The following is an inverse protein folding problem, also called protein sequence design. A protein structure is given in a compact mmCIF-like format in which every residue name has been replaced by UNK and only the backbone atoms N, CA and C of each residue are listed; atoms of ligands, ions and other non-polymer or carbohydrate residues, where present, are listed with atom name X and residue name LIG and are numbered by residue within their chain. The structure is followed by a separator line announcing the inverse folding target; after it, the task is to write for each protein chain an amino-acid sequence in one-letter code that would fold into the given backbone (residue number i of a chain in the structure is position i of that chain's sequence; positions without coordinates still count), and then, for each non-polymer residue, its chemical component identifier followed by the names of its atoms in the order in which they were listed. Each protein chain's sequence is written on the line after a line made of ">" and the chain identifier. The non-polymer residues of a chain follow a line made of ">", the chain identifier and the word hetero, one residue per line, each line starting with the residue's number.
data_IF_872099553399
#
_entry.id   IF_872099553399
#
_cell.length_a   1.000
_cell.length_b   1.000
_cell.length_c   1.000
_cell.angle_alpha   90.00
_cell.angle_beta   90.00
_cell.angle_gamma   90.00
#
_symmetry.space_group_name_H-M   'P 1'
#
loop_
_entity.id
_entity.type
_entity.pdbx_description
1 polymer ?
#
# COMPACT_ATOMS: atom_id res chain seq x y z
N UNK A 1 89.59 43.60 -158.79
CA UNK A 1 88.53 42.97 -158.07
C UNK A 1 87.74 44.24 -156.97
N UNK A 2 86.34 43.41 -157.72
CA UNK A 2 85.12 44.36 -157.77
C UNK A 2 84.44 44.97 -156.30
N UNK A 3 84.80 46.62 -156.25
CA UNK A 3 84.30 47.25 -155.02
C UNK A 3 82.54 47.06 -154.39
N UNK A 4 82.09 46.62 -155.75
CA UNK A 4 80.28 46.26 -155.49
C UNK A 4 80.43 45.24 -154.19
N UNK A 5 81.19 44.13 -154.44
CA UNK A 5 81.37 42.73 -153.35
C UNK A 5 81.34 43.31 -152.24
N UNK A 6 82.54 44.05 -152.22
CA UNK A 6 83.40 44.13 -150.77
C UNK A 6 81.91 45.27 -150.42
N UNK A 7 80.92 46.27 -150.87
CA UNK A 7 79.80 46.91 -150.13
C UNK A 7 78.61 45.95 -149.90
N UNK A 8 78.54 44.81 -150.48
CA UNK A 8 77.72 43.89 -150.29
C UNK A 8 77.80 42.91 -149.21
N UNK A 9 79.29 42.59 -148.95
CA UNK A 9 79.55 42.09 -147.79
C UNK A 9 79.64 42.47 -146.30
N UNK A 10 79.81 43.75 -146.61
CA UNK A 10 79.80 45.17 -144.97
C UNK A 10 78.33 44.90 -144.99
N UNK A 11 77.93 45.52 -146.41
CA UNK A 11 75.93 45.46 -145.73
C UNK A 11 75.28 44.19 -145.14
N UNK A 12 76.11 43.08 -145.73
CA UNK A 12 75.42 41.65 -144.94
C UNK A 12 76.14 41.59 -143.78
N UNK A 13 76.96 41.97 -143.34
CA UNK A 13 77.83 41.49 -141.94
C UNK A 13 76.72 42.58 -141.05
N UNK A 14 76.67 44.08 -141.30
CA UNK A 14 76.41 44.90 -140.52
C UNK A 14 74.43 44.55 -140.37
N UNK A 15 73.87 44.05 -141.29
CA UNK A 15 72.63 43.82 -141.26
C UNK A 15 72.85 42.37 -140.41
N UNK A 16 73.59 41.20 -140.42
CA UNK A 16 73.79 40.55 -139.36
C UNK A 16 74.33 40.54 -137.87
N UNK A 17 75.12 41.53 -137.69
CA UNK A 17 75.35 42.14 -136.25
C UNK A 17 74.05 42.78 -136.00
N UNK A 18 73.97 43.74 -136.54
CA UNK A 18 72.70 44.61 -136.12
C UNK A 18 71.49 43.69 -135.49
N UNK A 19 71.03 42.46 -136.83
CA UNK A 19 70.10 41.29 -136.45
C UNK A 19 70.19 41.10 -135.17
N UNK A 20 71.77 40.36 -134.68
CA UNK A 20 72.10 39.55 -133.66
C UNK A 20 71.88 40.17 -132.53
N UNK A 21 72.63 41.57 -132.54
CA UNK A 21 72.57 42.68 -131.13
C UNK A 21 71.08 42.78 -130.76
N UNK A 22 69.95 43.36 -132.33
CA UNK A 22 68.44 43.53 -131.78
C UNK A 22 67.90 41.74 -131.62
N UNK A 23 68.87 41.13 -131.86
CA UNK A 23 67.58 39.31 -131.12
C UNK A 23 68.64 39.31 -129.82
N UNK A 24 69.88 39.66 -129.44
CA UNK A 24 70.56 39.21 -128.21
C UNK A 24 69.56 40.66 -127.49
N UNK A 25 69.63 41.51 -127.55
CA UNK A 25 68.84 42.41 -126.87
C UNK A 25 66.97 42.37 -126.62
N UNK A 26 66.53 41.99 -127.25
CA UNK A 26 65.29 41.22 -127.27
C UNK A 26 65.49 39.91 -126.35
N UNK A 27 66.10 38.87 -126.43
CA UNK A 27 66.09 37.91 -125.70
C UNK A 27 66.92 38.46 -124.15
N UNK A 28 67.88 39.52 -124.22
CA UNK A 28 68.10 39.56 -122.76
C UNK A 28 66.77 40.43 -122.01
N UNK A 29 65.72 41.60 -122.91
CA UNK A 29 64.91 41.69 -122.30
C UNK A 29 63.62 40.76 -121.98
N UNK A 30 63.58 40.07 -122.88
CA UNK A 30 62.47 38.74 -122.45
C UNK A 30 63.47 37.84 -121.14
N UNK A 31 64.24 37.86 -120.88
CA UNK A 31 65.37 37.30 -119.53
C UNK A 31 64.74 38.23 -118.58
N UNK A 32 64.85 39.22 -119.13
CA UNK A 32 64.69 40.66 -117.77
C UNK A 32 63.22 40.47 -117.26
N UNK A 33 62.15 40.51 -118.77
CA UNK A 33 60.69 40.74 -118.40
C UNK A 33 60.24 39.26 -117.36
N UNK A 34 60.61 38.05 -118.04
CA UNK A 34 59.99 36.89 -117.37
C UNK A 34 60.81 36.75 -115.29
N UNK A 35 62.07 37.75 -115.89
CA UNK A 35 62.99 38.03 -113.88
C UNK A 35 61.74 38.56 -113.19
N UNK A 36 61.38 39.76 -113.69
CA UNK A 36 60.75 40.57 -113.10
C UNK A 36 59.29 39.84 -112.75
N UNK A 37 58.18 39.49 -113.82
CA UNK A 37 57.17 38.87 -113.72
C UNK A 37 57.27 37.60 -112.59
N UNK A 38 58.72 37.10 -112.35
CA UNK A 38 58.48 35.67 -111.41
C UNK A 38 58.96 36.48 -110.18
N UNK A 39 59.52 37.26 -110.09
CA UNK A 39 59.49 38.41 -108.69
C UNK A 39 58.08 39.02 -108.36
N UNK A 40 57.42 39.28 -109.42
CA UNK A 40 55.99 40.14 -108.92
C UNK A 40 55.06 38.77 -108.21
N UNK A 41 54.97 37.38 -109.02
CA UNK A 41 54.66 36.51 -108.87
C UNK A 41 55.04 35.59 -107.40
N UNK A 42 56.18 35.49 -106.73
CA UNK A 42 56.72 35.76 -105.94
C UNK A 42 56.18 36.75 -104.59
N UNK A 43 56.20 37.86 -104.76
CA UNK A 43 55.56 39.33 -104.36
C UNK A 43 54.55 38.74 -103.85
N UNK A 44 53.30 38.83 -104.69
CA UNK A 44 52.34 38.35 -104.43
C UNK A 44 51.55 36.91 -104.06
N UNK A 45 52.51 36.15 -103.74
CA UNK A 45 52.18 34.86 -103.53
C UNK A 45 52.49 35.23 -101.63
N UNK A 46 53.93 36.02 -101.50
CA UNK A 46 54.35 36.24 -100.18
C UNK A 46 53.00 36.96 -99.43
N UNK A 47 52.68 38.17 -99.95
CA UNK A 47 51.39 39.14 -99.69
C UNK A 47 50.30 37.79 -99.32
N UNK A 48 49.93 37.16 -99.96
CA UNK A 48 48.43 36.43 -99.90
C UNK A 48 48.71 35.37 -98.70
N UNK A 49 50.29 35.03 -98.46
CA UNK A 49 50.43 33.82 -97.76
C UNK A 49 50.41 35.12 -95.94
N UNK A 50 50.68 35.97 -96.01
CA UNK A 50 50.60 37.21 -94.93
C UNK A 50 49.62 37.49 -94.60
N UNK A 51 48.62 37.81 -95.56
CA UNK A 51 47.16 37.96 -95.79
C UNK A 51 46.37 36.72 -95.03
N UNK A 52 47.08 35.89 -94.85
CA UNK A 52 46.50 34.22 -94.65
C UNK A 52 46.85 33.82 -93.26
N UNK A 53 48.03 34.54 -92.90
CA UNK A 53 48.62 34.70 -91.80
C UNK A 53 48.31 35.51 -90.46
N UNK A 54 47.48 36.95 -91.07
CA UNK A 54 47.19 37.43 -90.45
C UNK A 54 45.82 37.17 -90.32
N UNK A 55 44.87 36.32 -90.76
CA UNK A 55 43.45 36.07 -91.15
C UNK A 55 43.60 34.75 -89.68
N UNK A 56 44.49 34.19 -89.89
CA UNK A 56 44.58 32.73 -89.03
C UNK A 56 45.08 33.31 -87.55
N UNK A 57 45.94 34.67 -87.58
CA UNK A 57 45.91 34.96 -85.86
C UNK A 57 44.94 35.82 -85.74
N UNK A 58 44.26 36.62 -86.44
CA UNK A 58 43.30 37.54 -86.11
C UNK A 58 41.69 36.51 -85.52
N UNK A 59 41.79 35.36 -86.23
CA UNK A 59 40.60 34.15 -85.73
C UNK A 59 41.36 33.37 -84.53
N UNK A 60 42.95 33.44 -83.94
CA UNK A 60 43.20 32.45 -83.05
C UNK A 60 43.02 33.26 -81.65
N UNK A 61 43.41 34.95 -82.23
CA UNK A 61 43.39 35.79 -81.27
C UNK A 61 41.71 35.90 -80.56
N UNK A 62 40.77 36.02 -81.10
CA UNK A 62 39.23 36.12 -81.17
C UNK A 62 38.55 34.98 -79.92
N UNK A 63 39.42 33.82 -80.48
CA UNK A 63 39.11 32.28 -79.77
C UNK A 63 39.76 32.21 -78.44
N UNK A 64 40.64 32.79 -78.42
CA UNK A 64 41.78 33.17 -76.61
C UNK A 64 40.68 34.01 -76.16
N UNK A 65 39.94 34.94 -76.50
CA UNK A 65 39.47 36.00 -76.22
C UNK A 65 38.06 35.60 -75.52
N UNK A 66 37.53 34.91 -76.30
CA UNK A 66 36.56 33.71 -76.27
C UNK A 66 36.23 32.44 -74.99
N UNK A 67 38.14 31.99 -75.26
CA UNK A 67 38.20 31.12 -74.02
C UNK A 67 38.35 31.73 -72.51
N UNK A 68 39.17 32.81 -72.77
CA UNK A 68 39.45 33.91 -71.70
C UNK A 68 37.90 34.11 -71.09
N UNK A 69 36.72 34.75 -71.62
CA UNK A 69 35.80 35.04 -71.28
C UNK A 69 34.85 33.91 -70.10
N UNK A 70 34.98 32.88 -70.97
CA UNK A 70 34.78 31.50 -70.20
C UNK A 70 35.22 30.82 -69.07
N UNK A 71 36.69 31.22 -69.25
CA UNK A 71 37.27 30.97 -67.79
C UNK A 71 36.78 31.78 -66.89
N UNK A 72 36.81 32.88 -67.01
CA UNK A 72 36.18 33.90 -66.23
C UNK A 72 34.57 33.53 -65.54
N UNK A 73 33.94 33.38 -66.54
CA UNK A 73 32.33 32.73 -65.78
C UNK A 73 32.71 31.37 -65.58
N UNK A 74 33.71 30.54 -65.70
CA UNK A 74 33.98 29.13 -64.73
C UNK A 74 34.12 29.62 -63.30
N UNK A 75 35.54 30.35 -63.61
CA UNK A 75 35.71 31.19 -61.79
C UNK A 75 34.67 31.48 -60.97
N UNK A 76 33.85 32.99 -61.87
CA UNK A 76 32.56 33.13 -61.06
C UNK A 76 32.12 32.22 -60.64
N UNK A 77 31.32 31.31 -61.54
CA UNK A 77 30.70 30.27 -60.95
C UNK A 77 31.13 29.30 -59.65
N UNK A 78 32.61 28.89 -60.09
CA UNK A 78 32.95 27.91 -58.77
C UNK A 78 33.17 28.76 -57.44
N UNK A 79 33.67 30.18 -57.69
CA UNK A 79 33.19 30.76 -56.55
C UNK A 79 31.91 30.82 -55.79
N UNK A 80 30.69 31.06 -56.51
CA UNK A 80 29.45 31.08 -56.11
C UNK A 80 28.92 30.04 -55.39
N UNK A 81 29.61 28.89 -55.83
CA UNK A 81 29.19 27.30 -55.56
C UNK A 81 30.02 27.36 -54.25
N UNK A 82 30.81 27.52 -54.00
CA UNK A 82 32.26 27.08 -52.89
C UNK A 82 31.42 27.95 -51.80
N UNK A 83 30.95 29.39 -52.05
CA UNK A 83 29.90 30.25 -51.36
C UNK A 83 28.66 29.79 -50.98
N UNK A 84 28.19 28.86 -51.84
CA UNK A 84 26.90 28.31 -51.30
C UNK A 84 26.83 27.13 -51.08
N UNK A 85 28.09 26.14 -51.13
CA UNK A 85 28.56 24.98 -50.30
C UNK A 85 28.84 25.74 -48.52
N UNK A 86 29.86 26.26 -48.38
CA UNK A 86 29.88 26.65 -47.36
C UNK A 86 28.67 27.31 -46.33
N UNK A 87 28.01 28.05 -46.65
CA UNK A 87 26.44 28.38 -46.06
C UNK A 87 25.97 27.51 -45.87
N UNK A 88 25.90 26.20 -46.77
CA UNK A 88 25.11 25.01 -46.55
C UNK A 88 25.77 24.23 -45.65
N UNK A 89 27.28 23.76 -45.25
CA UNK A 89 28.02 23.62 -44.50
C UNK A 89 27.92 23.90 -43.04
N UNK A 90 27.33 25.57 -43.17
CA UNK A 90 27.56 26.23 -41.86
C UNK A 90 25.73 25.67 -41.05
N UNK A 91 25.07 26.18 -42.18
CA UNK A 91 23.09 25.82 -41.88
C UNK A 91 23.25 24.19 -41.27
N UNK A 92 23.86 23.55 -41.87
CA UNK A 92 24.26 22.02 -41.49
C UNK A 92 24.46 21.90 -39.71
N UNK A 93 25.20 22.44 -39.56
CA UNK A 93 25.95 22.54 -37.90
C UNK A 93 25.23 23.05 -37.39
N UNK A 94 24.72 24.06 -37.71
CA UNK A 94 23.39 24.54 -36.64
C UNK A 94 22.29 23.31 -36.23
N UNK A 95 21.95 22.81 -37.50
CA UNK A 95 20.65 21.69 -37.41
C UNK A 95 21.04 20.69 -37.01
N UNK A 96 22.73 19.94 -36.59
CA UNK A 96 22.23 18.83 -36.20
C UNK A 96 22.87 19.54 -34.36
N UNK A 97 23.16 20.54 -33.99
CA UNK A 97 23.24 20.85 -32.72
C UNK A 97 21.93 21.05 -32.60
N UNK A 98 21.08 21.53 -33.03
CA UNK A 98 18.88 21.44 -32.67
C UNK A 98 18.89 20.37 -32.54
N UNK A 99 18.98 19.40 -33.75
CA UNK A 99 18.31 18.10 -33.42
C UNK A 99 19.70 17.62 -31.92
N UNK A 100 20.54 17.51 -31.25
CA UNK A 100 21.06 16.90 -30.39
C UNK A 100 20.86 17.69 -29.46
N UNK A 101 20.34 19.47 -29.09
CA UNK A 101 19.52 19.49 -27.62
C UNK A 101 18.06 18.74 -27.93
N UNK A 102 17.53 18.76 -29.02
CA UNK A 102 16.48 17.96 -28.76
C UNK A 102 16.54 17.16 -28.27
N UNK A 103 17.35 16.09 -28.68
CA UNK A 103 17.60 15.03 -28.22
C UNK A 103 18.07 14.27 -27.19
N UNK A 104 18.44 15.40 -26.61
CA UNK A 104 18.63 15.68 -24.55
C UNK A 104 17.77 15.94 -24.08
N UNK A 105 16.92 17.01 -24.29
CA UNK A 105 15.74 17.35 -24.38
C UNK A 105 14.51 16.18 -23.82
N UNK A 106 14.12 15.34 -25.19
CA UNK A 106 13.57 14.45 -25.30
C UNK A 106 14.25 13.06 -24.30
N UNK A 107 15.62 12.93 -24.11
CA UNK A 107 16.09 11.95 -23.08
C UNK A 107 15.99 12.82 -21.46
N UNK A 108 15.42 13.92 -21.31
CA UNK A 108 15.04 14.04 -19.88
C UNK A 108 13.32 14.05 -19.77
N UNK A 109 13.06 14.09 -21.14
CA UNK A 109 11.52 13.89 -20.57
C UNK A 109 11.21 12.14 -20.58
N UNK A 110 11.62 11.67 -21.14
CA UNK A 110 11.48 10.26 -20.58
C UNK A 110 12.27 10.01 -19.44
N UNK A 111 13.30 10.29 -18.74
CA UNK A 111 13.35 10.09 -17.33
C UNK A 111 12.65 10.79 -16.47
N UNK A 112 11.94 11.53 -16.56
CA UNK A 112 10.94 12.62 -15.96
C UNK A 112 9.83 11.65 -15.89
N UNK A 113 9.30 10.63 -16.98
CA UNK A 113 7.70 9.81 -17.13
C UNK A 113 8.54 8.73 -16.89
N UNK A 114 9.53 8.20 -16.52
CA UNK A 114 9.93 7.19 -15.98
C UNK A 114 9.65 7.28 -14.29
N UNK A 115 10.07 8.16 -13.94
CA UNK A 115 10.11 8.79 -12.68
C UNK A 115 8.60 8.71 -11.87
N UNK A 116 7.90 9.54 -12.95
CA UNK A 116 6.55 9.67 -12.62
C UNK A 116 5.55 8.20 -12.58
N UNK A 117 6.07 7.59 -13.42
CA UNK A 117 5.53 5.85 -13.10
C UNK A 117 5.59 4.82 -12.27
N UNK A 118 7.08 5.36 -11.96
CA UNK A 118 7.41 4.58 -10.77
C UNK A 118 6.84 5.15 -9.78
N UNK A 119 6.26 6.74 -8.72
CA UNK A 119 5.62 7.46 -8.24
C UNK A 119 4.19 6.83 -8.21
N UNK A 120 3.62 6.91 -9.18
CA UNK A 120 2.28 6.40 -9.42
C UNK A 120 2.32 4.96 -8.71
N UNK A 121 2.99 3.57 -9.37
CA UNK A 121 2.91 2.54 -9.10
C UNK A 121 3.38 1.99 -7.31
N UNK A 122 4.01 3.68 -6.78
CA UNK A 122 4.12 3.53 -5.59
C UNK A 122 2.72 4.05 -4.64
N UNK A 123 2.21 4.80 -4.79
CA UNK A 123 1.29 5.71 -4.54
C UNK A 123 -0.14 4.46 -4.67
N UNK A 124 -0.02 3.72 -6.03
CA UNK A 124 -1.48 2.74 -5.84
C UNK A 124 -0.76 1.49 -5.37
N UNK A 125 0.14 1.07 -4.62
CA UNK A 125 0.17 0.42 -3.58
C UNK A 125 0.18 0.69 -1.90
N UNK A 126 0.91 2.43 -1.69
CA UNK A 126 0.22 2.73 -0.68
C UNK A 126 -1.46 2.70 -0.59
N UNK A 127 -2.18 3.09 -1.37
CA UNK A 127 -3.51 2.81 -1.62
C UNK A 127 -4.07 1.79 -1.26
N UNK A 128 -3.54 0.38 -1.84
CA UNK A 128 -3.71 -0.73 -1.77
C UNK A 128 -3.58 -1.49 0.00
N UNK A 129 -2.39 -0.90 0.24
CA UNK A 129 -2.35 -1.05 1.68
C UNK A 129 -3.17 -0.18 2.97
N UNK A 130 -3.57 1.00 2.42
CA UNK A 130 -4.65 1.57 3.33
C UNK A 130 -6.29 1.04 2.77
N UNK A 131 -6.43 0.24 1.51
CA UNK A 131 -7.99 -0.29 1.59
C UNK A 131 -7.93 -1.58 2.67
N UNK A 132 -6.53 -2.09 2.76
CA UNK A 132 -6.43 -3.59 3.71
C UNK A 132 -6.74 -3.04 5.15
N UNK A 133 -6.21 -2.31 5.31
CA UNK A 133 -6.12 -1.38 7.00
C UNK A 133 -7.31 -1.24 6.82
N UNK A 134 -7.88 -0.53 6.59
CA UNK A 134 -9.52 0.39 6.79
C UNK A 134 -10.35 -1.02 6.65
N UNK A 135 -10.19 -2.31 5.47
CA UNK A 135 -11.15 -3.61 5.91
C UNK A 135 -10.69 -4.06 6.80
N UNK A 136 -9.75 -4.09 7.72
CA UNK A 136 -9.35 -5.06 8.87
C UNK A 136 -9.61 -4.03 10.08
N UNK A 137 -9.31 -2.60 10.22
CA UNK A 137 -10.30 -1.39 11.36
C UNK A 137 -11.90 -2.02 11.38
N UNK A 138 -12.20 -2.08 10.04
CA UNK A 138 -13.94 -1.87 10.23
C UNK A 138 -14.02 -3.58 10.61
N UNK A 139 -13.57 -4.40 10.48
CA UNK A 139 -13.78 -5.66 10.60
C UNK A 139 -13.54 -6.35 12.87
N UNK A 140 -12.78 -5.51 12.97
CA UNK A 140 -12.29 -5.22 13.94
C UNK A 140 -13.26 -4.28 15.32
N UNK A 141 -14.18 -2.89 14.37
CA UNK A 141 -14.77 -2.58 14.81
C UNK A 141 -16.06 -2.89 14.72
N UNK A 142 -16.48 -3.99 13.95
CA UNK A 142 -18.14 -4.77 14.28
C UNK A 142 -17.98 -5.91 15.27
N UNK A 143 -16.65 -6.21 15.50
CA UNK A 143 -16.24 -7.50 16.60
C UNK A 143 -16.95 -6.65 17.84
N UNK A 144 -16.08 -5.15 18.26
CA UNK A 144 -15.96 -4.74 19.22
C UNK A 144 -17.40 -4.73 19.86
N UNK A 145 -18.45 -4.08 18.57
CA UNK A 145 -19.66 -3.57 19.12
C UNK A 145 -20.68 -5.19 19.01
N UNK A 146 -20.12 -6.32 18.36
CA UNK A 146 -21.04 -7.61 19.41
C UNK A 146 -20.38 -7.78 20.51
N UNK A 147 -19.71 -7.34 20.71
CA UNK A 147 -19.29 -7.58 22.26
C UNK A 147 -19.42 -6.70 23.09
N UNK A 148 -20.26 -5.69 22.23
CA UNK A 148 -20.29 -4.60 23.57
C UNK A 148 -22.09 -4.79 23.70
N UNK A 149 -22.81 -5.79 22.74
CA UNK A 149 -24.10 -6.04 22.70
C UNK A 149 -24.04 -7.65 23.76
N UNK A 150 -23.03 -8.31 23.30
CA UNK A 150 -23.23 -9.06 24.51
C UNK A 150 -23.33 -9.10 25.96
N UNK A 151 -22.18 -8.16 26.02
CA UNK A 151 -21.89 -7.72 27.41
C UNK A 151 -23.24 -6.85 28.14
N UNK A 152 -24.15 -6.01 27.19
CA UNK A 152 -25.32 -5.23 28.20
C UNK A 152 -26.53 -6.83 28.07
N UNK A 153 -26.78 -7.66 27.00
CA UNK A 153 -27.08 -8.76 27.61
C UNK A 153 -27.09 -9.23 28.77
N UNK A 154 -25.64 -9.70 29.09
CA UNK A 154 -25.29 -10.34 30.01
C UNK A 154 -25.42 -9.68 31.09
N UNK A 155 -25.22 -8.58 31.28
CA UNK A 155 -25.36 -7.47 32.27
C UNK A 155 -27.04 -7.48 32.99
N UNK A 156 -27.69 -7.44 31.78
CA UNK A 156 -29.32 -7.37 31.77
C UNK A 156 -29.63 -7.87 32.45
N UNK A 157 -28.86 -9.82 32.35
CA UNK A 157 -29.01 -10.71 32.38
C UNK A 157 -29.13 -11.55 34.25
N UNK A 158 -28.03 -10.64 34.85
CA UNK A 158 -27.15 -10.34 35.84
C UNK A 158 -28.15 -9.60 37.00
N UNK A 159 -28.74 -8.52 36.35
CA UNK A 159 -29.20 -7.14 36.70
C UNK A 159 -30.92 -8.23 37.06
N UNK A 160 -31.59 -8.89 36.44
CA UNK A 160 -32.55 -9.85 36.94
C UNK A 160 -32.36 -10.76 37.59
N UNK A 161 -31.33 -11.64 37.87
CA UNK A 161 -30.94 -12.83 38.46
C UNK A 161 -30.69 -12.27 40.19
N UNK A 162 -29.88 -10.87 39.98
CA UNK A 162 -30.16 -10.14 41.20
C UNK A 162 -31.06 -9.67 41.84
N UNK A 163 -32.24 -9.02 40.96
CA UNK A 163 -33.12 -8.69 41.29
C UNK A 163 -33.88 -9.88 42.02
N UNK A 164 -34.16 -11.22 41.04
CA UNK A 164 -34.48 -12.42 41.85
C UNK A 164 -34.32 -13.06 42.91
N UNK A 165 -32.61 -12.86 42.94
CA UNK A 165 -31.97 -13.13 44.78
C UNK A 165 -32.73 -12.31 45.48
N UNK A 166 -32.68 -11.01 45.60
CA UNK A 166 -33.24 -9.86 46.28
C UNK A 166 -34.63 -10.16 47.20
N UNK A 167 -35.41 -10.13 45.61
CA UNK A 167 -37.20 -10.57 45.90
C UNK A 167 -36.82 -12.00 47.29
N UNK A 168 -36.47 -13.17 47.11
CA UNK A 168 -36.48 -14.12 47.56
C UNK A 168 -36.08 -13.71 48.70
N UNK A 169 -34.44 -13.07 49.22
CA UNK A 169 -34.22 -12.53 50.64
C UNK A 169 -35.71 -12.06 51.09
N UNK A 170 -35.94 -10.94 50.67
CA UNK A 170 -37.67 -10.19 51.42
C UNK A 170 -38.46 -11.03 51.48
N UNK A 171 -38.77 -12.10 50.91
CA UNK A 171 -39.96 -12.91 50.89
C UNK A 171 -39.44 -13.99 52.12
N UNK A 172 -38.01 -14.35 52.36
CA UNK A 172 -37.70 -15.01 53.59
C UNK A 172 -37.47 -14.21 55.07
N UNK A 173 -36.79 -13.09 54.69
CA UNK A 173 -37.71 -12.35 55.52
C UNK A 173 -38.51 -12.03 56.84
N UNK A 174 -39.69 -11.70 55.36
CA UNK A 174 -40.49 -11.84 55.50
C UNK A 174 -41.19 -12.92 56.62
N UNK A 175 -40.95 -14.30 56.00
CA UNK A 175 -41.33 -15.58 56.80
C UNK A 175 -40.89 -15.68 58.20
N UNK A 176 -39.84 -15.52 58.18
CA UNK A 176 -38.71 -15.47 59.73
C UNK A 176 -39.72 -14.39 60.48
N UNK A 177 -40.16 -13.30 60.05
CA UNK A 177 -40.46 -12.21 60.85
C UNK A 177 -42.09 -12.78 61.53
N UNK A 178 -42.76 -13.34 60.46
CA UNK A 178 -44.12 -13.97 60.97
C UNK A 178 -43.72 -15.15 61.34
N UNK A 179 -43.06 -16.11 61.30
CA UNK A 179 -42.24 -17.47 62.15
C UNK A 179 -42.59 -16.57 63.91
N UNK A 180 -41.43 -15.82 64.02
CA UNK A 180 -41.34 -15.13 65.42
C UNK A 180 -42.34 -14.53 65.45
N UNK A 181 -43.02 -13.68 65.04
CA UNK A 181 -44.70 -13.17 65.81
C UNK A 181 -45.67 -14.08 66.14
N UNK A 182 -45.62 -15.25 65.12
CA UNK A 182 -46.72 -16.52 66.20
C UNK A 182 -45.89 -17.13 67.51
N UNK A 183 -44.67 -16.50 67.49
CA UNK A 183 -44.07 -17.09 68.55
C UNK A 183 -44.44 -16.22 69.90
N UNK A 184 -45.63 -16.63 70.90
CA UNK A 184 -46.07 -15.72 71.93
C UNK A 184 -44.98 -14.68 72.76
N UNK A 185 -45.41 -13.89 73.11
CA UNK A 185 -45.11 -12.83 73.77
C UNK A 185 -43.81 -12.39 74.93
N UNK A 186 -43.10 -13.71 74.64
CA UNK A 186 -41.42 -14.13 74.99
C UNK A 186 -40.67 -13.89 74.34
N UNK A 187 -40.68 -13.63 72.95
CA UNK A 187 -39.89 -13.71 72.03
C UNK A 187 -39.22 -14.96 72.14
N UNK A 188 -39.49 -16.01 71.74
CA UNK A 188 -38.93 -17.38 71.59
C UNK A 188 -39.62 -17.86 70.45
N UNK A 189 -38.68 -18.91 69.74
CA UNK A 189 -39.33 -19.38 68.57
C UNK A 189 -39.83 -21.24 69.05
N UNK A 190 -40.82 -21.22 68.31
CA UNK A 190 -41.22 -23.16 68.86
C UNK A 190 -40.26 -23.66 67.69
N UNK A 191 -39.50 -24.72 68.05
CA UNK A 191 -38.73 -25.96 67.63
C UNK A 191 -38.83 -26.92 68.04
N UNK A 192 -38.14 -28.00 67.22
CA UNK A 192 -38.59 -29.34 67.17
C UNK A 192 -37.06 -30.44 67.07
N UNK A 193 -36.89 -31.00 68.23
CA UNK A 193 -36.09 -31.98 68.11
C UNK A 193 -36.35 -33.27 68.43
N UNK A 194 -35.89 -34.35 67.37
CA UNK A 194 -35.94 -35.33 67.74
C UNK A 194 -34.83 -36.40 68.35
N UNK A 195 -35.02 -37.28 69.01
CA UNK A 195 -34.01 -38.03 70.12
C UNK A 195 -34.83 -38.76 70.68
N UNK A 196 -33.95 -40.22 71.10
CA UNK A 196 -34.19 -41.31 71.79
C UNK A 196 -35.26 -41.30 72.95
N UNK A 197 -35.71 -42.12 73.54
CA UNK A 197 -36.42 -41.74 74.98
C UNK A 197 -35.68 -41.41 76.17
N UNK A 198 -34.11 -42.03 76.08
CA UNK A 198 -33.33 -41.40 77.34
C UNK A 198 -33.24 -39.97 76.91
N UNK A 199 -32.48 -39.68 75.80
CA UNK A 199 -32.44 -38.17 75.46
C UNK A 199 -33.15 -37.41 75.78
N UNK A 200 -34.73 -37.57 75.48
CA UNK A 200 -36.28 -36.84 75.23
C UNK A 200 -36.75 -36.70 77.18
N UNK A 201 -36.11 -37.42 77.82
CA UNK A 201 -36.22 -37.27 79.49
C UNK A 201 -34.92 -36.77 79.95
N UNK A 202 -33.92 -36.81 79.40
CA UNK A 202 -32.81 -36.58 80.22
C UNK A 202 -32.71 -34.53 79.51
N UNK A 203 -33.03 -34.22 78.44
CA UNK A 203 -33.33 -32.74 78.10
C UNK A 203 -34.43 -32.26 79.03
N UNK A 204 -35.36 -33.06 79.04
CA UNK A 204 -36.52 -32.82 80.27
C UNK A 204 -36.24 -31.74 81.21
N UNK A 205 -35.26 -33.23 81.93
CA UNK A 205 -34.77 -33.05 83.64
C UNK A 205 -33.94 -32.36 83.54
N UNK A 206 -32.84 -31.91 82.73
CA UNK A 206 -31.40 -31.65 82.52
C UNK A 206 -31.45 -30.17 81.87
N UNK A 207 -32.15 -30.15 80.94
CA UNK A 207 -32.20 -29.26 79.86
C UNK A 207 -30.91 -29.60 79.03
N UNK A 208 -30.39 -28.73 78.00
CA UNK A 208 -29.46 -28.83 76.82
C UNK A 208 -27.97 -28.97 77.55
N UNK A 209 -27.38 -29.54 77.33
CA UNK A 209 -25.74 -29.98 77.65
C UNK A 209 -24.85 -29.72 76.50
N UNK A 210 -24.56 -28.26 75.93
CA UNK A 210 -23.46 -28.35 74.95
C UNK A 210 -22.36 -28.81 75.16
N UNK A 211 -21.62 -29.33 76.06
CA UNK A 211 -20.45 -29.96 75.96
C UNK A 211 -20.54 -31.66 75.23
N UNK A 212 -21.63 -31.97 75.46
CA UNK A 212 -22.23 -33.43 74.88
C UNK A 212 -22.79 -32.99 73.13
N UNK A 213 -23.36 -31.95 73.06
CA UNK A 213 -23.38 -31.56 71.55
C UNK A 213 -22.78 -31.56 70.79
N UNK A 214 -22.85 -32.05 69.12
CA UNK A 214 -22.16 -32.59 68.38
C UNK A 214 -22.00 -31.33 67.59
N UNK A 215 -20.83 -31.12 66.88
CA UNK A 215 -20.16 -30.16 66.26
C UNK A 215 -20.70 -30.77 64.90
N UNK A 216 -21.41 -29.98 64.05
CA UNK A 216 -21.67 -30.94 62.46
C UNK A 216 -21.27 -29.67 61.23
N UNK A 217 -20.21 -30.78 60.68
CA UNK A 217 -19.64 -29.82 59.61
C UNK A 217 -20.43 -28.87 58.53
N UNK A 218 -20.67 -27.99 58.47
CA UNK A 218 -21.57 -27.87 57.14
C UNK A 218 -20.28 -26.80 56.24
N UNK A 219 -19.72 -27.77 55.35
CA UNK A 219 -18.71 -27.67 54.51
C UNK A 219 -17.39 -27.18 55.33
N UNK A 220 -16.46 -26.53 55.17
CA UNK A 220 -15.73 -26.08 55.82
C UNK A 220 -16.41 -25.25 57.08
N UNK A 221 -17.38 -25.50 57.59
CA UNK A 221 -17.61 -24.60 58.77
C UNK A 221 -17.65 -25.71 59.92
N UNK A 222 -17.49 -25.99 61.07
CA UNK A 222 -17.56 -27.05 62.24
C UNK A 222 -18.41 -25.48 63.40
N UNK A 223 -19.78 -26.16 63.50
CA UNK A 223 -20.20 -25.18 64.62
C UNK A 223 -20.58 -26.04 65.60
N UNK A 224 -20.11 -25.94 66.54
CA UNK A 224 -20.94 -26.92 67.90
C UNK A 224 -22.16 -26.29 68.66
N UNK A 225 -23.25 -26.91 68.74
CA UNK A 225 -24.42 -26.85 68.96
C UNK A 225 -25.84 -27.54 69.04
N UNK A 226 -27.02 -27.06 69.49
CA UNK A 226 -27.81 -27.94 69.61
C UNK A 226 -28.89 -27.40 68.73
N UNK A 227 -29.25 -29.01 67.75
CA UNK A 227 -29.91 -28.97 66.24
C UNK A 227 -31.37 -28.69 66.94
N UNK A 228 -31.73 -27.95 66.04
CA UNK A 228 -33.70 -28.11 65.95
C UNK A 228 -34.06 -27.48 64.39
N UNK A 229 -35.72 -27.67 64.50
CA UNK A 229 -35.99 -27.51 63.56
C UNK A 229 -37.39 -27.02 63.50
N UNK A 230 -37.71 -26.07 62.59
CA UNK A 230 -38.53 -25.48 62.48
C UNK A 230 -39.94 -25.91 62.73
N UNK A 231 -40.34 -27.57 62.08
CA UNK A 231 -41.21 -28.32 62.13
C UNK A 231 -40.87 -29.86 62.63
N UNK A 232 -41.88 -29.97 62.94
CA UNK A 232 -41.93 -31.94 62.93
C UNK A 232 -41.14 -32.81 62.11
N UNK A 233 -41.95 -32.52 61.14
CA UNK A 233 -41.70 -32.70 59.47
C UNK A 233 -40.29 -32.97 59.44
N UNK A 234 -39.63 -32.31 59.52
CA UNK A 234 -38.16 -31.40 59.00
C UNK A 234 -37.10 -32.81 60.03
N UNK A 235 -37.68 -32.58 61.48
CA UNK A 235 -36.42 -33.31 62.11
C UNK A 235 -37.06 -34.96 62.23
N UNK A 236 -38.07 -35.05 61.61
CA UNK A 236 -38.25 -36.35 61.04
C UNK A 236 -38.17 -36.95 60.28
N UNK A 237 -37.42 -36.13 59.43
CA UNK A 237 -36.14 -37.39 57.90
C UNK A 237 -35.59 -38.50 58.23
N UNK A 238 -35.63 -39.08 57.49
CA UNK A 238 -35.08 -40.58 57.78
C UNK A 238 -33.17 -40.22 57.36
N UNK A 239 -32.66 -38.87 57.05
CA UNK A 239 -32.02 -38.80 57.23
C UNK A 239 -30.74 -37.69 58.11
N UNK A 240 -31.61 -37.48 58.87
CA UNK A 240 -31.37 -35.98 59.79
C UNK A 240 -30.75 -36.24 61.68
N UNK A 241 -32.04 -37.13 61.80
CA UNK A 241 -31.89 -37.84 63.27
C UNK A 241 -31.40 -38.98 64.08
N UNK A 242 -29.91 -39.03 64.37
CA UNK A 242 -29.28 -40.67 64.41
C UNK A 242 -30.09 -41.59 65.53
N UNK A 243 -31.03 -40.64 66.58
CA UNK A 243 -31.26 -41.17 67.49
C UNK A 243 -32.82 -40.82 67.76
N UNK A 244 -33.87 -41.89 67.58
CA UNK A 244 -35.30 -41.61 66.98
C UNK A 244 -36.02 -41.83 67.93
N UNK A 245 -37.49 -41.98 67.89
CA UNK A 245 -38.45 -42.43 68.38
C UNK A 245 -39.36 -41.22 69.36
N UNK A 246 -38.69 -39.88 70.04
CA UNK A 246 -39.18 -39.18 70.74
C UNK A 246 -38.29 -37.89 70.19
N UNK A 247 -40.38 -36.94 69.96
CA UNK A 247 -40.20 -35.63 69.51
C UNK A 247 -39.59 -34.82 71.03
N UNK A 248 -38.97 -33.41 70.82
CA UNK A 248 -38.86 -32.72 72.16
C UNK A 248 -39.40 -31.45 71.36
N UNK A 249 -40.11 -30.87 71.90
CA UNK A 249 -40.93 -29.94 71.38
C UNK A 249 -40.17 -28.57 72.92
N UNK A 250 -39.51 -27.72 71.51
CA UNK A 250 -38.48 -26.61 72.71
C UNK A 250 -38.91 -25.08 72.13
N UNK A 251 -39.38 -24.47 73.37
CA UNK A 251 -39.01 -23.09 73.14
C UNK A 251 -37.60 -22.05 73.12
N UNK A 252 -37.46 -21.38 71.74
CA UNK A 252 -35.82 -21.31 71.73
C UNK A 252 -36.06 -19.85 71.73
N UNK A 253 -34.70 -18.87 72.66
CA UNK A 253 -34.55 -17.67 72.49
C UNK A 253 -33.44 -17.32 70.69
N UNK A 254 -33.71 -17.57 69.62
CA UNK A 254 -32.65 -17.02 68.63
C UNK A 254 -32.04 -16.06 68.91
N UNK A 255 -31.95 -14.65 69.29
CA UNK A 255 -31.06 -13.89 69.68
C UNK A 255 -30.38 -12.97 68.53
N UNK A 256 -29.32 -12.80 68.23
CA UNK A 256 -28.48 -12.49 66.79
C UNK A 256 -28.78 -13.98 65.80
N UNK A 257 -29.54 -14.01 64.99
CA UNK A 257 -29.42 -14.71 63.81
C UNK A 257 -28.08 -15.24 63.06
N UNK A 258 -27.81 -15.75 62.46
CA UNK A 258 -26.49 -15.92 61.29
C UNK A 258 -27.36 -17.16 60.27
N UNK A 259 -27.69 -16.36 59.04
CA UNK A 259 -28.17 -17.42 58.26
C UNK A 259 -26.86 -17.68 57.35
N UNK A 260 -26.30 -19.23 57.00
CA UNK A 260 -25.84 -19.92 56.23
C UNK A 260 -26.10 -20.34 55.28
N UNK A 261 -25.79 -18.73 53.86
CA UNK A 261 -25.77 -19.62 52.76
C UNK A 261 -24.55 -20.26 52.33
N UNK A 262 -24.54 -20.95 50.68
CA UNK A 262 -23.78 -21.61 50.01
C UNK A 262 -22.55 -20.32 49.89
N UNK A 263 -21.82 -19.87 50.41
CA UNK A 263 -21.02 -18.62 50.08
C UNK A 263 -19.95 -18.47 51.77
N UNK A 264 -18.84 -17.89 50.72
CA UNK A 264 -17.70 -17.65 51.94
C UNK A 264 -18.16 -16.43 53.50
N UNK A 265 -17.52 -17.41 54.32
CA UNK A 265 -18.06 -16.49 55.90
C UNK A 265 -17.69 -15.01 55.74
N UNK A 266 -18.62 -14.15 56.20
CA UNK A 266 -17.94 -12.85 57.13
C UNK A 266 -17.82 -13.38 58.56
N UNK A 267 -16.58 -12.56 58.99
CA UNK A 267 -15.31 -12.51 59.73
C UNK A 267 -16.83 -12.84 61.12
N UNK A 268 -16.01 -13.55 62.14
CA UNK A 268 -16.81 -13.86 63.15
C UNK A 268 -17.22 -12.67 64.08
N UNK A 269 -18.45 -12.64 64.14
CA UNK A 269 -19.46 -11.89 65.18
C UNK A 269 -20.20 -12.76 66.22
N UNK A 270 -20.26 -12.46 67.05
CA UNK A 270 -21.09 -12.90 68.14
C UNK A 270 -22.45 -13.29 67.75
N UNK A 271 -22.74 -14.36 67.18
CA UNK A 271 -24.41 -15.01 66.97
C UNK A 271 -24.00 -15.97 68.32
N UNK A 272 -25.66 -15.50 68.41
CA UNK A 272 -26.75 -16.26 69.34
C UNK A 272 -27.25 -17.81 68.87
N UNK A 273 -27.75 -17.53 67.83
CA UNK A 273 -28.32 -18.68 66.51
C UNK A 273 -27.67 -18.51 65.24
N UNK A 274 -27.54 -19.94 64.54
CA UNK A 274 -27.52 -19.98 63.34
C UNK A 274 -28.50 -20.71 62.74
N UNK A 275 -28.91 -20.30 61.53
CA UNK A 275 -29.82 -20.38 60.76
C UNK A 275 -29.63 -21.06 59.58
N UNK A 276 -29.88 -22.55 59.52
CA UNK A 276 -29.85 -23.24 57.91
C UNK A 276 -30.92 -23.26 57.00
N UNK A 277 -30.99 -22.64 55.87
CA UNK A 277 -32.36 -22.89 55.09
C UNK A 277 -31.98 -24.75 54.17
N UNK A 278 -32.55 -25.46 54.31
CA UNK A 278 -32.73 -26.57 53.89
C UNK A 278 -33.83 -26.20 52.81
N UNK A 279 -34.14 -27.58 51.59
CA UNK A 279 -34.63 -27.65 50.76
C UNK A 279 -35.93 -27.75 51.46
N UNK A 280 -36.29 -28.83 52.72
CA UNK A 280 -37.33 -28.70 53.12
C UNK A 280 -37.92 -27.78 54.63
N UNK A 281 -36.94 -27.44 55.00
CA UNK A 281 -37.59 -25.75 55.72
C UNK A 281 -36.44 -25.52 56.33
N UNK A 282 -36.84 -24.90 57.45
CA UNK A 282 -35.54 -24.40 58.50
C UNK A 282 -34.58 -24.83 59.46
N UNK A 283 -33.44 -25.14 59.84
CA UNK A 283 -32.74 -25.68 61.03
C UNK A 283 -32.47 -24.56 61.41
N UNK A 284 -32.28 -25.01 62.62
CA UNK A 284 -31.78 -23.90 63.88
C UNK A 284 -30.53 -24.69 64.49
N UNK A 285 -28.94 -23.93 64.79
CA UNK A 285 -28.19 -24.26 65.19
C UNK A 285 -27.75 -23.37 66.81
N UNK A 286 -28.61 -23.75 68.03
CA UNK A 286 -28.35 -23.11 68.68
C UNK A 286 -26.75 -23.06 69.73
N UNK A 287 -26.42 -22.06 69.92
CA UNK A 287 -25.10 -22.41 70.38
C UNK A 287 -24.88 -22.02 72.11
N UNK A 288 -25.80 -21.66 72.79
CA UNK A 288 -26.07 -21.63 74.13
C UNK A 288 -27.36 -22.08 74.61
N UNK A 289 -26.78 -22.78 75.93
CA UNK A 289 -28.10 -24.23 76.75
C UNK A 289 -29.04 -23.14 77.25
N UNK A 290 -28.89 -21.89 77.46
CA UNK A 290 -29.63 -20.89 78.53
C UNK A 290 -31.15 -20.70 77.05
N UNK A 291 -30.60 -20.76 75.79
CA UNK A 291 -31.62 -20.15 74.77
C UNK A 291 -32.78 -21.21 74.61
N UNK A 292 -32.66 -22.62 75.11
CA UNK A 292 -33.19 -23.80 74.77
C UNK A 292 -34.54 -23.91 76.31
N UNK A 293 -35.63 -23.92 75.72
CA UNK A 293 -36.85 -23.98 76.99
C UNK A 293 -37.52 -25.72 76.42
N UNK A 294 -37.25 -27.04 77.36
CA UNK A 294 -37.81 -27.93 76.64
C UNK A 294 -39.36 -27.67 77.50
N UNK A 295 -40.77 -27.33 76.13
CA UNK A 295 -41.82 -27.39 76.65
C UNK A 295 -42.43 -28.96 76.70
N UNK A 296 -42.43 -29.62 75.95
CA UNK A 296 -42.89 -30.91 75.60
C UNK A 296 -42.12 -32.31 75.38
N UNK A 297 -42.44 -33.45 75.58
CA UNK A 297 -41.93 -34.42 74.88
C UNK A 297 -43.11 -35.36 75.00
N UNK A 298 -42.68 -36.28 73.49
CA UNK A 298 -43.70 -37.25 72.80
C UNK A 298 -43.38 -38.11 71.69
N UNK A 299 -43.86 -39.62 72.08
CA UNK A 299 -43.38 -40.48 71.33
C UNK A 299 -43.78 -39.96 69.62
N UNK A 300 -43.04 -40.46 69.14
CA UNK A 300 -43.33 -39.62 67.24
C UNK A 300 -44.37 -41.18 66.67
N UNK A 301 -45.18 -40.22 66.72
CA UNK A 301 -46.43 -41.13 65.56
C UNK A 301 -47.97 -40.96 67.26
N UNK A 302 -47.53 -40.31 68.30
CA UNK A 302 -48.55 -40.54 69.34
C UNK A 302 -49.72 -39.53 69.18
N UNK A 303 -50.03 -38.87 67.91
CA UNK A 303 -50.72 -38.04 67.45
C UNK A 303 -51.37 -38.08 66.40
#
# INVERSE_FOLDING_TARGET
>A
MDQRARNHWRKKALRYTVYHMYKAMAEWNQREVDFLTRRFALDRHHEDEMRLFERVVKLTLRHIEDLTGNIEELERMEAKLTEELQQLEEATVVLVDDISAQHELNRLHREAIQALDSAIAALQERRRELERTHRSLTLIERQQQQRKQALLLSNEQLTQRKRAVLKRKEDLQRRIQQECMKASSNGAAVLYHQTDHAGAHSLKAHGVDMSRCRSIGWGNISIPGFFCASTEAITSQPDKAQRRGWMVKLQVRLGRVRELHTGPSPADGDFDSVVIQTNTGLEFVVTRAEQVTVTEIYPVGSR
#
